data_IF_498616091846
#
_entry.id   IF_498616091846
#
_cell.length_a   1.000
_cell.length_b   1.000
_cell.length_c   1.000
_cell.angle_alpha   90.00
_cell.angle_beta   90.00
_cell.angle_gamma   90.00
#
_symmetry.space_group_name_H-M   'P 1'
#
loop_
_entity.id
_entity.type
_entity.pdbx_description
1 polymer ?
#
# COMPACT_ATOMS: atom_id res chain seq x y z
N UNK A 1 -5.57 -11.87 4.48
CA UNK A 1 -4.90 -12.93 5.33
C UNK A 1 -3.43 -12.40 5.89
N UNK A 2 -3.69 -12.58 7.39
CA UNK A 2 -2.25 -12.07 7.73
C UNK A 2 -1.23 -12.35 7.60
N UNK A 3 0.05 -11.52 7.79
CA UNK A 3 1.56 -12.18 7.27
C UNK A 3 1.73 -13.11 7.94
N UNK A 4 1.29 -12.94 9.39
CA UNK A 4 1.62 -14.20 10.37
C UNK A 4 0.85 -15.32 10.56
N UNK A 5 0.14 -15.70 9.67
CA UNK A 5 -1.07 -17.07 9.73
C UNK A 5 -0.36 -18.12 8.58
N UNK A 6 -0.37 -19.22 9.38
CA UNK A 6 0.11 -20.58 8.68
C UNK A 6 -0.04 -20.52 7.32
N UNK A 7 -1.31 -20.47 7.09
CA UNK A 7 -1.85 -19.82 5.89
C UNK A 7 -0.97 -19.12 4.33
N UNK A 8 -0.42 -18.25 4.78
CA UNK A 8 0.60 -17.11 4.71
C UNK A 8 1.93 -17.70 4.14
N UNK A 9 2.79 -18.55 5.55
CA UNK A 9 3.85 -18.84 5.18
C UNK A 9 3.75 -20.43 4.28
N UNK A 10 3.06 -20.96 3.85
CA UNK A 10 3.12 -22.52 3.90
C UNK A 10 2.34 -22.84 2.95
N UNK A 11 1.15 -21.80 2.36
CA UNK A 11 0.38 -21.77 1.00
C UNK A 11 0.35 -20.62 0.34
N UNK A 12 0.75 -19.29 0.54
CA UNK A 12 0.48 -18.29 -0.68
C UNK A 12 1.85 -18.26 -0.71
N UNK A 13 2.76 -17.87 0.44
CA UNK A 13 4.10 -17.94 -0.12
C UNK A 13 4.58 -19.11 -1.14
N UNK A 14 5.12 -19.87 -0.85
CA UNK A 14 5.54 -20.87 -1.76
C UNK A 14 4.84 -20.88 -3.04
N UNK A 15 3.72 -21.08 -3.08
CA UNK A 15 2.87 -20.67 -4.04
C UNK A 15 3.09 -19.49 -5.15
N UNK A 16 3.01 -18.45 -4.31
CA UNK A 16 3.40 -17.37 -4.91
C UNK A 16 4.59 -17.31 -5.82
N UNK A 17 6.19 -17.63 -5.20
CA UNK A 17 6.83 -17.50 -5.37
C UNK A 17 7.29 -18.94 -6.29
N UNK A 18 6.86 -20.10 -6.70
CA UNK A 18 6.74 -20.90 -7.63
C UNK A 18 6.47 -20.21 -9.01
N UNK A 19 5.01 -19.48 -8.87
CA UNK A 19 4.59 -19.22 -10.08
C UNK A 19 5.72 -18.23 -10.65
N UNK A 20 6.30 -17.07 -9.88
CA UNK A 20 7.17 -16.22 -9.64
C UNK A 20 8.08 -16.58 -10.83
N UNK A 21 9.09 -17.74 -10.07
CA UNK A 21 10.22 -18.09 -11.18
C UNK A 21 9.96 -18.62 -12.17
N UNK A 22 8.65 -19.53 -12.30
CA UNK A 22 7.66 -20.09 -13.43
C UNK A 22 7.99 -19.10 -14.34
N UNK A 23 7.12 -18.14 -14.29
CA UNK A 23 6.87 -16.94 -15.34
C UNK A 23 8.27 -16.14 -15.57
N UNK A 24 9.17 -16.27 -14.59
CA UNK A 24 10.14 -15.07 -14.89
C UNK A 24 11.08 -16.64 -15.94
N UNK A 25 11.06 -17.67 -15.81
CA UNK A 25 12.01 -18.40 -16.72
C UNK A 25 11.70 -18.58 -18.08
N UNK A 26 10.32 -18.64 -18.87
CA UNK A 26 10.03 -18.57 -20.03
C UNK A 26 10.01 -17.02 -20.57
N UNK A 27 10.98 -16.12 -20.37
CA UNK A 27 11.23 -14.69 -20.85
C UNK A 27 9.94 -14.24 -20.93
N UNK A 28 8.73 -14.55 -20.46
CA UNK A 28 7.52 -13.90 -20.32
C UNK A 28 7.45 -13.18 -19.58
N UNK A 29 7.33 -11.60 -19.67
CA UNK A 29 6.94 -10.66 -18.58
C UNK A 29 5.96 -10.18 -17.64
N UNK A 30 6.09 -11.43 -17.56
CA UNK A 30 4.36 -11.94 -16.73
C UNK A 30 4.82 -12.41 -15.33
N UNK A 31 5.89 -12.33 -15.30
CA UNK A 31 6.34 -12.10 -13.55
C UNK A 31 6.18 -10.84 -12.93
N UNK A 32 6.10 -9.82 -13.27
CA UNK A 32 5.80 -8.52 -12.45
C UNK A 32 4.09 -8.64 -12.40
N UNK A 33 3.26 -8.30 -13.55
CA UNK A 33 1.53 -8.71 -13.21
C UNK A 33 1.30 -9.81 -12.42
N UNK A 34 1.93 -11.15 -12.75
CA UNK A 34 1.73 -11.83 -11.45
C UNK A 34 1.73 -11.67 -10.31
N UNK A 35 3.24 -11.18 -9.53
CA UNK A 35 3.73 -10.60 -8.81
C UNK A 35 2.67 -9.29 -8.52
N UNK A 36 2.06 -8.38 -9.13
CA UNK A 36 1.24 -7.52 -9.01
C UNK A 36 -0.41 -7.72 -8.47
N UNK A 37 -0.63 -8.78 -9.04
CA UNK A 37 -1.82 -9.15 -9.16
C UNK A 37 -2.37 -10.31 -7.99
N UNK A 38 -1.08 -11.03 -7.51
CA UNK A 38 -1.73 -11.36 -6.50
C UNK A 38 -0.89 -10.80 -5.07
N UNK A 39 -0.68 -9.48 -5.29
CA UNK A 39 -0.73 -8.93 -3.87
C UNK A 39 -1.55 -7.74 -3.92
N UNK A 40 -2.58 -7.41 -4.62
CA UNK A 40 -4.14 -6.79 -5.09
C UNK A 40 -4.70 -8.39 -4.26
N UNK A 41 -4.61 -9.56 -4.30
CA UNK A 41 -5.42 -10.45 -3.82
C UNK A 41 -5.17 -11.03 -2.66
N UNK A 42 -3.86 -10.51 -2.28
CA UNK A 42 -3.10 -10.73 -0.92
C UNK A 42 -4.28 -9.53 0.26
N UNK A 43 -4.11 -8.34 -0.15
CA UNK A 43 -5.02 -7.37 0.38
C UNK A 43 -6.69 -7.37 0.39
N UNK A 44 -6.45 -7.98 -0.56
CA UNK A 44 -8.37 -8.19 -0.48
C UNK A 44 -8.69 -8.70 0.65
N UNK A 45 -8.09 -10.23 1.30
CA UNK A 45 -8.24 -10.93 2.40
C UNK A 45 -8.15 -9.91 3.38
N UNK A 46 -7.95 -8.94 3.23
CA UNK A 46 -7.87 -8.18 4.59
C UNK A 46 -9.00 -7.12 4.91
N UNK A 47 -9.41 -7.06 3.59
CA UNK A 47 -10.60 -6.01 3.50
C UNK A 47 -10.77 -5.25 1.95
N UNK A 48 -12.03 -5.55 1.68
CA UNK A 48 -12.76 -4.48 0.23
C UNK A 48 -12.09 -2.90 0.12
N UNK A 49 -11.92 -2.25 1.07
CA UNK A 49 -11.88 -0.75 1.05
C UNK A 49 -10.39 -0.32 1.59
N UNK A 50 -9.93 -1.52 2.01
CA UNK A 50 -8.14 -0.85 1.65
C UNK A 50 -7.55 -1.84 0.78
N UNK A 51 -7.99 -2.58 -0.70
CA UNK A 51 -7.75 -2.72 -1.63
C UNK A 51 -7.79 -1.60 -2.32
N UNK A 52 -9.02 -1.23 -2.11
CA UNK A 52 -9.64 -0.04 -3.28
C UNK A 52 -8.62 1.51 -3.01
N UNK A 53 -8.77 1.47 -1.75
CA UNK A 53 -7.49 2.57 -1.32
C UNK A 53 -5.93 2.29 -1.52
N UNK A 54 -5.31 0.79 -1.47
CA UNK A 54 -4.37 1.49 -2.14
C UNK A 54 -4.02 1.52 -3.24
N UNK A 55 -4.99 0.82 -3.89
CA UNK A 55 -5.22 0.97 -5.24
C UNK A 55 -5.28 2.78 -6.03
N UNK A 56 -6.20 3.21 -5.49
CA UNK A 56 -5.86 4.71 -5.78
C UNK A 56 -5.23 5.38 -5.33
N UNK A 57 -4.59 4.58 -4.09
CA UNK A 57 -3.03 5.94 -3.59
C UNK A 57 -1.57 5.37 -4.57
N UNK A 58 -1.72 4.21 -4.98
CA UNK A 58 -0.63 3.79 -5.79
C UNK A 58 -0.22 4.49 -7.25
N UNK A 59 -1.74 4.28 -7.74
CA UNK A 59 -2.64 5.34 -8.84
C UNK A 59 -2.27 6.83 -9.22
N UNK A 60 -2.30 7.66 -7.64
CA UNK A 60 -2.08 8.96 -7.66
C UNK A 60 -0.49 9.37 -7.58
N UNK A 61 0.00 8.65 -6.85
CA UNK A 61 1.77 8.38 -6.40
C UNK A 61 2.12 7.80 -7.83
N UNK A 62 1.63 7.40 -8.62
CA UNK A 62 2.37 6.76 -9.80
C UNK A 62 2.27 8.35 -10.90
N UNK A 63 1.44 8.54 -11.07
CA UNK A 63 0.70 9.95 -12.00
C UNK A 63 1.53 11.35 -11.25
N UNK A 64 1.66 11.08 -9.65
CA UNK A 64 2.61 12.19 -9.71
C UNK A 64 4.14 12.13 -9.95
N UNK A 65 4.52 10.94 -9.84
CA UNK A 65 5.77 10.50 -9.98
C UNK A 65 6.29 10.83 -11.86
N UNK A 66 5.45 10.31 -12.31
CA UNK A 66 5.73 10.89 -14.27
C UNK A 66 5.26 12.63 -14.07
N UNK A 67 4.85 12.78 -13.14
CA UNK A 67 5.02 14.58 -13.50
C UNK A 67 5.82 15.45 -12.95
N UNK A 68 6.43 14.87 -12.12
CA UNK A 68 8.15 14.98 -11.21
C UNK A 68 9.18 14.34 -12.18
N UNK A 69 9.45 13.63 -12.86
CA UNK A 69 10.22 13.09 -14.51
C UNK A 69 10.50 13.83 -15.50
N UNK A 70 8.86 14.15 -15.74
CA UNK A 70 8.48 15.42 -17.18
C UNK A 70 9.40 16.52 -16.86
N UNK A 71 10.43 16.44 -17.88
CA UNK A 71 11.56 17.84 -18.00
C UNK A 71 10.07 18.74 -18.85
N UNK A 72 9.12 18.82 -18.26
CA UNK A 72 8.22 19.48 -18.72
C UNK A 72 8.10 20.78 -17.63
N UNK A 73 8.36 20.43 -16.32
CA UNK A 73 8.26 21.40 -15.17
C UNK A 73 10.02 22.09 -15.19
N UNK A 74 10.19 23.41 -16.13
CA UNK A 74 11.81 23.69 -16.22
C UNK A 74 11.27 24.44 -14.86
N UNK A 75 10.37 24.53 -13.99
CA UNK A 75 10.06 25.34 -12.85
C UNK A 75 10.57 24.38 -11.67
N UNK A 76 11.42 24.40 -11.10
CA UNK A 76 11.99 23.95 -9.89
C UNK A 76 10.72 24.25 -8.81
N UNK A 77 10.20 25.20 -8.49
CA UNK A 77 9.08 25.41 -7.34
C UNK A 77 7.88 24.94 -7.93
N UNK A 78 7.51 24.53 -8.91
CA UNK A 78 6.05 23.68 -9.06
C UNK A 78 6.91 22.13 -8.78
N UNK A 79 7.65 21.33 -9.15
CA UNK A 79 8.39 20.17 -8.87
C UNK A 79 8.11 19.99 -7.11
N UNK A 80 8.49 21.15 -6.71
CA UNK A 80 8.83 21.24 -5.18
C UNK A 80 7.08 20.63 -4.51
N UNK A 81 6.53 21.89 -5.40
CA UNK A 81 4.99 21.82 -4.65
C UNK A 81 4.27 20.32 -5.14
N UNK A 82 4.37 19.75 -6.11
CA UNK A 82 3.94 18.91 -6.49
C UNK A 82 4.49 17.49 -5.53
N UNK A 83 5.69 17.53 -5.18
CA UNK A 83 6.50 16.76 -4.10
C UNK A 83 5.84 16.77 -2.72
N UNK A 84 5.38 18.13 -1.69
CA UNK A 84 5.33 18.46 -0.68
C UNK A 84 3.28 17.94 -0.89
N UNK A 85 2.85 18.39 -2.35
CA UNK A 85 1.35 17.78 -1.95
C UNK A 85 1.25 16.14 -1.99
N UNK A 86 1.85 15.68 -2.55
CA UNK A 86 1.75 14.00 -2.47
C UNK A 86 2.52 13.41 -1.12
N UNK A 87 3.21 13.66 -0.47
CA UNK A 87 3.82 13.35 0.59
C UNK A 87 2.72 14.07 1.60
N UNK A 88 1.90 15.32 1.80
CA UNK A 88 0.79 15.24 2.25
C UNK A 88 -0.12 14.67 2.30
N UNK A 89 -0.54 14.18 1.06
CA UNK A 89 -1.51 13.45 0.37
C UNK A 89 -1.66 11.75 1.37
N UNK A 90 -0.23 11.62 1.32
CA UNK A 90 -0.07 9.97 1.88
C UNK A 90 -0.01 9.84 3.23
N UNK A 91 0.55 11.05 3.71
CA UNK A 91 0.51 11.43 5.19
C UNK A 91 -0.76 11.37 6.02
N UNK A 92 -1.64 11.91 4.95
CA UNK A 92 -3.31 12.12 5.26
C UNK A 92 -4.07 10.71 5.30
N UNK A 93 -3.57 9.65 4.32
CA UNK A 93 -3.87 8.47 4.49
C UNK A 93 -3.96 7.80 5.49
N UNK A 94 -2.41 7.67 5.73
CA UNK A 94 -2.09 7.34 7.32
C UNK A 94 -2.86 7.85 8.46
N UNK A 95 -2.39 8.86 8.78
CA UNK A 95 -3.23 9.72 10.12
C UNK A 95 -4.80 8.98 9.88
N UNK A 96 -5.74 8.96 8.65
CA UNK A 96 -7.02 8.72 8.68
C UNK A 96 -6.77 7.01 9.08
N UNK A 97 -6.47 5.86 8.16
CA UNK A 97 -6.52 5.03 8.81
C UNK A 97 -5.82 4.34 10.41
N UNK A 98 -5.07 5.23 10.72
CA UNK A 98 -4.20 5.23 11.95
C UNK A 98 -5.29 5.64 12.79
N UNK A 99 -6.12 6.88 12.72
CA UNK A 99 -6.67 7.36 14.02
C UNK A 99 -8.32 7.31 13.93
N UNK A 100 -8.72 7.07 12.93
CA UNK A 100 -10.37 6.85 12.46
C UNK A 100 -10.69 5.57 12.94
N UNK A 101 -10.25 4.50 12.43
CA UNK A 101 -10.50 3.22 12.61
C UNK A 101 -10.29 3.40 14.69
N UNK A 102 -9.45 3.93 15.18
CA UNK A 102 -9.48 4.08 16.71
C UNK A 102 -10.72 5.06 17.02
N UNK A 103 -10.86 5.88 16.84
CA UNK A 103 -11.87 6.63 17.12
C UNK A 103 -13.47 5.88 17.06
N UNK A 104 -13.75 5.27 15.71
CA UNK A 104 -14.93 4.56 15.55
C UNK A 104 -15.35 3.05 16.54
N UNK A 105 -14.16 3.08 17.36
CA UNK A 105 -14.26 1.82 18.51
C UNK A 105 -14.36 2.46 19.94
N UNK A 106 -14.31 3.86 20.29
CA UNK A 106 -14.66 4.62 21.33
C UNK A 106 -16.12 4.80 21.27
N UNK A 107 -17.03 3.62 21.41
CA UNK A 107 -18.19 3.77 21.62
C UNK A 107 -18.51 3.66 23.53
N UNK A 108 -19.55 4.47 24.24
CA UNK A 108 -19.06 4.77 25.34
C UNK A 108 -19.51 3.72 26.23
N UNK A 109 -19.91 2.66 25.82
CA UNK A 109 -21.12 1.60 26.61
C UNK A 109 -20.06 0.58 27.15
N UNK A 110 -18.78 0.06 26.71
CA UNK A 110 -18.25 -1.33 27.32
C UNK A 110 -16.61 -0.80 27.60
N UNK A 111 -16.13 -1.09 29.04
CA UNK A 111 -15.01 -0.74 29.61
C UNK A 111 -14.20 -2.09 29.40
N UNK A 112 -14.13 -2.60 27.65
CA UNK A 112 -13.81 -3.52 27.18
C UNK A 112 -12.99 -3.28 26.20
N UNK A 113 -11.81 -2.80 26.55
CA UNK A 113 -10.61 -2.53 25.71
C UNK A 113 -10.33 -3.78 24.33
N UNK A 114 -11.44 -4.06 23.74
CA UNK A 114 -11.02 -5.11 23.20
C UNK A 114 -9.78 -4.96 21.59
N UNK A 115 -8.51 -4.89 22.40
CA UNK A 115 -7.50 -4.06 21.56
C UNK A 115 -6.50 -5.00 20.15
N UNK A 116 -7.52 -6.46 20.08
CA UNK A 116 -6.65 -7.64 19.60
C UNK A 116 -7.03 -7.13 18.18
N UNK A 117 -7.90 -6.60 17.47
CA UNK A 117 -8.10 -6.40 16.28
C UNK A 117 -7.46 -5.24 15.14
N UNK A 118 -7.24 -3.80 15.72
CA UNK A 118 -6.79 -2.78 15.26
C UNK A 118 -5.75 -2.60 15.17
N UNK A 119 -4.60 -3.27 15.63
CA UNK A 119 -2.88 -3.24 15.44
C UNK A 119 -2.60 -3.49 14.15
N UNK A 120 -2.60 -4.67 13.38
CA UNK A 120 -1.73 -5.32 12.38
C UNK A 120 -2.19 -4.71 11.28
N UNK A 121 -3.63 -4.05 11.12
CA UNK A 121 -4.12 -2.88 9.87
C UNK A 121 -3.44 -2.18 9.47
N UNK A 122 -2.86 -0.88 10.68
CA UNK A 122 -2.52 -0.16 10.95
C UNK A 122 -0.65 -0.51 10.42
N UNK A 123 -0.11 -1.47 10.64
CA UNK A 123 1.14 -1.72 10.18
C UNK A 123 1.54 -1.70 8.83
N UNK A 124 0.71 -2.20 8.16
CA UNK A 124 0.70 -2.64 7.01
C UNK A 124 0.71 -1.55 6.23
N UNK A 125 -0.67 -0.41 6.33
CA UNK A 125 -0.66 0.55 6.04
C UNK A 125 0.77 1.69 5.83
N UNK A 126 1.48 1.76 6.79
CA UNK A 126 2.56 2.02 7.36
C UNK A 126 3.22 2.18 6.20
N UNK A 127 4.03 0.78 5.87
CA UNK A 127 4.50 0.03 5.25
C UNK A 127 4.76 0.91 3.53
N UNK A 128 3.03 0.73 3.21
CA UNK A 128 2.85 1.24 1.58
C UNK A 128 3.17 2.35 2.02
N UNK A 129 2.52 3.19 2.70
CA UNK A 129 3.02 4.83 3.17
C UNK A 129 4.11 5.56 2.60
N UNK A 130 5.61 4.98 3.62
CA UNK A 130 6.32 5.27 3.28
C UNK A 130 7.11 4.73 1.88
N UNK A 131 6.87 3.51 1.35
CA UNK A 131 7.49 3.09 -0.06
C UNK A 131 7.08 4.16 -0.99
N UNK A 132 5.57 4.14 -0.72
CA UNK A 132 5.04 5.89 -1.73
C UNK A 132 5.65 6.80 -1.54
N UNK A 133 5.89 7.57 -0.46
CA UNK A 133 6.77 8.28 -0.21
C UNK A 133 8.02 8.39 -0.82
N UNK A 134 8.85 7.19 -0.53
CA UNK A 134 10.06 6.94 -1.08
C UNK A 134 10.32 7.11 -2.48
N UNK A 135 9.67 6.65 -2.88
CA UNK A 135 8.97 6.34 -4.65
C UNK A 135 9.19 8.27 -4.80
N UNK A 136 8.27 8.88 -4.75
CA UNK A 136 7.84 10.29 -4.66
C UNK A 136 9.18 11.35 -5.01
N UNK A 137 10.21 10.65 -4.00
CA UNK A 137 11.12 11.52 -3.46
C UNK A 137 12.11 10.86 -4.34
N UNK A 138 12.25 9.68 -5.23
CA UNK A 138 13.38 9.12 -5.57
C UNK A 138 13.12 9.82 -7.21
N UNK A 139 11.40 10.05 -7.71
CA UNK A 139 11.31 10.40 -9.17
C UNK A 139 11.82 11.77 -9.70
#
# INVERSE_FOLDING_TARGET
MFFNSFSFLFLFLPTTLFFFYYASSNRLNWAIPWLTGVSFLFYSFCGWASTVLLLGSVLMNYIMGIFLKENSIKDKSKKKIILYFGIICNIGILIFFKYFGAINKIQPNSFTINLQTSFIIPVIFSFFTFQQIIYLVET
#
